data_IF_856477521707
#
_entry.id   IF_856477521707
#
_cell.length_a   1.000
_cell.length_b   1.000
_cell.length_c   1.000
_cell.angle_alpha   90.00
_cell.angle_beta   90.00
_cell.angle_gamma   90.00
#
_symmetry.space_group_name_H-M   'P 1'
#
loop_
_entity.id
_entity.type
_entity.pdbx_description
1 polymer ?
#
# COMPACT_ATOMS: atom_id res chain seq x y z
N UNK A 1 -10.58 9.88 -11.38
CA UNK A 1 -10.34 8.31 -10.70
C UNK A 1 -10.59 7.53 -11.23
N UNK A 2 -10.17 6.28 -10.83
CA UNK A 2 -10.43 4.91 -11.60
C UNK A 2 -12.07 4.63 -11.94
N UNK A 3 -12.20 4.59 -12.89
CA UNK A 3 -14.15 4.47 -13.23
C UNK A 3 -14.43 2.87 -12.73
N UNK A 4 -15.27 2.81 -12.20
CA UNK A 4 -16.20 1.99 -11.44
C UNK A 4 -16.08 0.44 -12.03
N UNK A 5 -16.48 0.53 -13.63
CA UNK A 5 -15.96 -0.67 -14.27
C UNK A 5 -14.77 -1.22 -14.33
N UNK A 6 -13.24 -0.27 -14.08
CA UNK A 6 -11.94 -0.68 -14.07
C UNK A 6 -11.85 -1.15 -12.80
N UNK A 7 -12.37 -0.69 -11.78
CA UNK A 7 -12.34 -1.17 -10.23
C UNK A 7 -13.14 -2.51 -10.55
N UNK A 8 -14.28 -2.82 -10.57
CA UNK A 8 -15.04 -3.83 -10.46
C UNK A 8 -14.56 -5.52 -11.01
N UNK A 9 -14.19 -5.27 -12.61
CA UNK A 9 -13.44 -5.77 -13.20
C UNK A 9 -12.46 -6.78 -12.15
N UNK A 10 -11.74 -5.84 -11.37
CA UNK A 10 -10.81 -6.26 -10.83
C UNK A 10 -11.06 -6.94 -9.34
N UNK A 11 -12.27 -6.20 -9.23
CA UNK A 11 -12.62 -7.31 -7.66
C UNK A 11 -13.87 -8.20 -6.98
N UNK A 12 -14.56 -7.74 -8.45
CA UNK A 12 -16.28 -8.38 -7.97
C UNK A 12 -16.83 -9.58 -8.12
N UNK A 13 -15.62 -10.54 -8.69
CA UNK A 13 -15.46 -12.20 -8.41
C UNK A 13 -14.85 -12.21 -6.57
N UNK A 14 -14.52 -11.56 -5.83
CA UNK A 14 -14.53 -11.82 -4.89
C UNK A 14 -15.42 -11.69 -3.62
N UNK A 15 -15.16 -12.34 -2.71
CA UNK A 15 -16.75 -12.17 -1.78
C UNK A 15 -16.35 -11.32 -0.73
N UNK A 16 -17.02 -10.58 -0.26
CA UNK A 16 -16.92 -9.71 1.66
C UNK A 16 -16.61 -11.06 2.10
N UNK A 17 -16.19 -10.52 3.27
CA UNK A 17 -15.97 -11.60 4.40
C UNK A 17 -16.89 -10.90 5.64
N UNK A 18 -17.81 -12.06 6.28
CA UNK A 18 -18.78 -11.23 7.07
C UNK A 18 -18.10 -11.45 8.28
N UNK A 19 -18.22 -10.11 9.20
CA UNK A 19 -17.61 -9.92 10.07
C UNK A 19 -18.94 -9.93 11.48
N UNK A 20 -18.64 -10.61 12.19
CA UNK A 20 -20.55 -11.02 13.21
C UNK A 20 -19.88 -9.84 14.49
N UNK A 21 -18.69 -9.55 14.79
CA UNK A 21 -18.57 -8.72 15.49
C UNK A 21 -19.75 -7.34 15.56
N UNK A 22 -20.06 -7.05 17.12
CA UNK A 22 -21.14 -5.97 17.10
C UNK A 22 -20.61 -4.42 16.44
N UNK A 23 -21.44 -3.88 16.04
CA UNK A 23 -20.88 -2.69 15.44
C UNK A 23 -20.52 -1.19 16.48
N UNK A 24 -20.95 -1.62 17.67
CA UNK A 24 -20.47 -0.32 18.29
C UNK A 24 -18.73 -1.07 18.85
N UNK A 25 -18.51 -2.12 19.05
CA UNK A 25 -16.72 -3.06 19.12
C UNK A 25 -16.10 -2.77 17.85
N UNK A 26 -17.01 -2.90 16.73
CA UNK A 26 -16.73 -3.89 15.58
C UNK A 26 -16.08 -2.18 14.36
N UNK A 27 -16.86 -0.96 14.74
CA UNK A 27 -16.54 0.31 13.81
C UNK A 27 -15.45 1.32 14.88
N UNK A 28 -15.01 0.92 15.96
CA UNK A 28 -14.33 1.57 16.67
C UNK A 28 -12.93 1.91 15.65
N UNK A 29 -12.41 3.07 15.79
CA UNK A 29 -11.31 3.46 14.91
C UNK A 29 -9.61 3.66 16.11
N UNK A 30 -8.81 3.70 15.53
CA UNK A 30 -7.60 3.75 16.35
C UNK A 30 -6.55 4.66 15.85
N UNK A 31 -5.73 5.37 16.32
CA UNK A 31 -4.67 6.17 16.15
C UNK A 31 -3.24 5.28 15.77
N UNK A 32 -2.27 5.93 14.70
CA UNK A 32 -0.95 5.53 14.39
C UNK A 32 -0.44 5.51 15.74
N UNK A 33 -0.66 6.28 17.09
CA UNK A 33 0.26 6.63 17.80
C UNK A 33 -0.04 5.79 18.92
N UNK A 34 -1.13 5.22 18.80
CA UNK A 34 -1.95 4.10 20.10
C UNK A 34 -1.23 2.73 19.72
N UNK A 35 -1.40 2.56 17.90
CA UNK A 35 -1.13 1.02 17.46
C UNK A 35 0.47 1.07 17.50
N UNK A 36 1.39 1.80 17.23
CA UNK A 36 3.05 1.70 17.28
C UNK A 36 3.34 1.57 18.70
N UNK A 37 2.21 2.22 19.90
CA UNK A 37 2.87 1.97 21.67
C UNK A 37 2.26 0.42 21.83
N UNK A 38 1.38 -0.30 21.26
CA UNK A 38 0.39 -1.29 22.01
C UNK A 38 1.68 -2.26 20.95
N UNK A 39 1.67 -2.58 20.09
CA UNK A 39 2.49 -3.17 18.73
C UNK A 39 3.07 -3.31 18.19
N UNK A 40 3.68 -2.00 18.43
CA UNK A 40 5.15 -1.37 17.93
C UNK A 40 5.21 -0.98 16.52
N UNK A 41 6.09 -0.58 15.75
CA UNK A 41 6.29 -0.41 14.58
C UNK A 41 6.12 1.34 14.62
N UNK A 42 6.21 2.21 13.09
CA UNK A 42 6.14 3.64 13.56
C UNK A 42 5.18 3.81 12.75
N UNK A 43 4.59 4.97 12.77
CA UNK A 43 3.32 5.92 12.82
C UNK A 43 3.38 6.41 11.24
N UNK A 44 4.13 6.44 10.24
CA UNK A 44 4.14 6.89 9.12
C UNK A 44 4.12 5.52 7.66
N UNK A 45 4.61 4.60 8.28
CA UNK A 45 5.12 3.41 6.87
C UNK A 45 3.62 2.45 6.62
N UNK A 46 3.86 2.24 5.45
CA UNK A 46 2.98 1.34 5.28
C UNK A 46 3.14 -0.18 5.67
N UNK A 47 4.17 -0.48 5.96
CA UNK A 47 4.65 -1.77 6.43
C UNK A 47 5.64 -1.42 7.36
N UNK A 48 5.56 -1.25 8.83
CA UNK A 48 6.11 -1.26 9.56
C UNK A 48 6.52 -1.90 10.38
N UNK A 49 8.37 -1.59 10.28
CA UNK A 49 8.91 -3.32 10.71
C UNK A 49 8.62 -2.86 11.90
N UNK A 50 8.47 -4.04 13.11
CA UNK A 50 8.56 -4.49 14.21
C UNK A 50 9.20 -4.91 14.81
N UNK A 51 9.74 -4.29 15.95
CA UNK A 51 10.87 -4.67 16.85
C UNK A 51 10.99 -6.17 17.54
N UNK A 52 11.77 -6.56 17.86
CA UNK A 52 12.47 -8.09 18.58
C UNK A 52 11.08 -8.24 19.32
N UNK A 53 11.56 -6.84 20.51
CA UNK A 53 10.58 -7.05 21.78
C UNK A 53 9.35 -6.93 21.82
N UNK A 54 8.96 -6.81 20.66
CA UNK A 54 7.40 -6.63 20.55
C UNK A 54 6.92 -7.99 20.12
N UNK A 55 7.74 -8.75 18.78
CA UNK A 55 7.48 -9.87 18.47
C UNK A 55 7.30 -11.07 19.29
N UNK A 56 8.02 -10.67 20.62
CA UNK A 56 8.71 -11.96 21.75
C UNK A 56 7.65 -11.91 22.07
N UNK A 57 6.31 -10.80 22.47
CA UNK A 57 5.39 -10.16 23.19
C UNK A 57 3.94 -10.81 22.65
N UNK A 58 3.68 -10.39 21.32
CA UNK A 58 2.69 -10.65 20.79
C UNK A 58 2.91 -11.56 20.03
N UNK A 59 3.87 -11.47 18.53
CA UNK A 59 3.99 -12.27 17.53
C UNK A 59 3.73 -11.61 16.80
N UNK A 60 3.05 -10.26 16.43
CA UNK A 60 2.35 -9.96 15.14
C UNK A 60 3.57 -9.31 14.69
N UNK A 61 3.79 -9.40 13.21
CA UNK A 61 4.46 -8.81 11.94
C UNK A 61 3.73 -8.90 10.74
N UNK A 62 2.59 -8.79 10.67
CA UNK A 62 1.65 -8.54 9.80
C UNK A 62 0.95 -7.24 9.16
N UNK A 63 1.40 -5.89 9.79
CA UNK A 63 0.28 -4.61 9.81
C UNK A 63 0.92 -4.07 8.26
N UNK A 64 -0.29 -3.36 7.95
CA UNK A 64 -0.23 -2.99 6.83
C UNK A 64 -1.32 -1.66 7.04
N UNK A 65 -0.94 -0.38 6.49
CA UNK A 65 -1.32 0.74 6.81
C UNK A 65 -1.80 1.76 5.44
N UNK A 66 -2.46 1.83 5.07
CA UNK A 66 -3.63 1.96 3.70
C UNK A 66 -3.93 3.26 3.89
N UNK A 67 -3.31 4.15 3.02
CA UNK A 67 -3.60 5.96 2.84
C UNK A 67 -4.65 5.69 1.49
N UNK A 68 -5.61 6.41 1.81
CA UNK A 68 -6.39 6.72 0.60
C UNK A 68 -6.32 7.65 -0.64
N UNK A 69 -5.03 8.25 -0.15
CA UNK A 69 -4.66 9.37 -1.32
C UNK A 69 -3.68 8.58 -1.96
N UNK A 70 -3.27 7.44 -1.68
CA UNK A 70 -2.53 6.06 -2.31
C UNK A 70 -3.33 5.61 -2.84
N UNK A 71 -3.57 4.95 -2.36
CA UNK A 71 -4.88 3.57 -2.63
C UNK A 71 -6.36 3.69 -2.66
N UNK A 72 -7.11 4.80 -3.31
CA UNK A 72 -8.54 5.13 -3.25
C UNK A 72 -8.97 4.39 -3.34
N UNK A 73 -8.87 2.70 -3.67
CA UNK A 73 -9.74 1.37 -3.55
C UNK A 73 -9.63 0.63 -2.69
N UNK A 74 -8.66 0.95 -1.90
CA UNK A 74 -8.15 0.38 -0.69
C UNK A 74 -9.93 -0.25 0.11
N UNK A 75 -10.09 -1.18 0.80
CA UNK A 75 -10.91 -2.15 1.30
C UNK A 75 -12.07 -0.54 2.43
N UNK A 76 -13.24 -0.27 2.32
CA UNK A 76 -13.87 0.54 2.60
C UNK A 76 -14.31 0.44 4.00
N UNK A 77 -14.94 -0.88 4.47
CA UNK A 77 -15.45 -0.52 5.39
C UNK A 77 -14.78 -2.80 5.88
N UNK A 78 -15.14 -3.32 6.75
CA UNK A 78 -14.85 -4.70 7.50
C UNK A 78 -15.18 -5.45 6.83
N UNK A 79 -14.21 -6.32 6.20
CA UNK A 79 -14.42 -7.49 5.24
C UNK A 79 -14.67 -7.00 3.78
N UNK A 80 -14.45 -6.18 3.60
CA UNK A 80 -14.65 -5.49 2.05
C UNK A 80 -13.63 -5.86 0.99
N UNK A 81 -13.62 -6.42 0.00
CA UNK A 81 -12.31 -6.44 -1.26
C UNK A 81 -12.47 -4.86 -1.62
N UNK A 82 -10.73 -5.00 -1.61
CA UNK A 82 -10.53 -3.62 -2.21
C UNK A 82 -9.22 -3.51 -3.29
N UNK A 83 -8.67 -3.28 -3.58
CA UNK A 83 -7.68 -2.79 -4.71
C UNK A 83 -6.10 -1.90 -3.54
N UNK A 84 -4.89 -2.73 -3.78
CA UNK A 84 -3.44 -1.83 -3.33
C UNK A 84 -2.80 -1.71 -4.23
N UNK A 85 -2.37 -0.63 -4.13
CA UNK A 85 -1.03 -0.27 -5.38
C UNK A 85 -0.05 0.01 -4.76
N UNK A 86 1.00 -0.43 -5.62
CA UNK A 86 2.82 -0.31 -5.63
C UNK A 86 2.84 0.14 -6.39
N UNK A 87 4.23 1.00 -6.65
CA UNK A 87 5.19 0.81 -7.72
C UNK A 87 6.09 -0.13 -8.09
N UNK A 88 6.05 0.33 -9.24
CA UNK A 88 7.39 -0.95 -10.14
C UNK A 88 7.61 -0.68 -11.29
N UNK A 89 9.18 -0.98 -11.73
CA UNK A 89 9.67 -0.97 -12.89
C UNK A 89 9.26 -2.17 -14.00
N UNK A 90 8.38 -2.85 -13.31
CA UNK A 90 8.12 -4.18 -13.97
C UNK A 90 6.47 -4.02 -13.90
N UNK A 91 5.88 -4.33 -15.16
CA UNK A 91 4.38 -4.84 -14.77
C UNK A 91 3.83 -6.22 -14.08
N UNK A 92 4.98 -6.79 -14.16
CA UNK A 92 4.38 -8.50 -13.63
C UNK A 92 4.91 -8.39 -12.04
N UNK A 93 3.83 -8.00 -11.47
CA UNK A 93 3.70 -8.36 -9.53
C UNK A 93 5.06 -9.90 -9.55
N UNK A 94 5.69 -10.09 -8.34
CA UNK A 94 5.66 -11.52 -8.03
C UNK A 94 4.45 -11.69 -7.22
N UNK A 95 4.56 -13.14 -6.41
CA UNK A 95 3.83 -13.55 -5.82
C UNK A 95 3.72 -12.46 -4.42
N UNK A 96 2.50 -12.19 -3.77
CA UNK A 96 2.53 -11.54 -2.78
C UNK A 96 2.56 -12.84 -1.05
N UNK A 97 3.58 -12.55 -0.01
CA UNK A 97 4.08 -13.72 0.29
C UNK A 97 3.30 -13.90 2.03
N UNK A 98 2.33 -12.83 2.04
CA UNK A 98 2.01 -13.00 3.25
C UNK A 98 0.51 -12.09 3.80
N UNK A 99 -0.19 -12.65 4.63
CA UNK A 99 -1.39 -11.69 5.14
C UNK A 99 -1.32 -11.04 5.85
N UNK A 100 -2.03 -9.85 5.59
CA UNK A 100 -1.92 -8.47 6.18
C UNK A 100 -3.30 -8.11 7.02
N UNK A 101 -2.74 -7.47 8.22
CA UNK A 101 -3.48 -7.02 9.20
C UNK A 101 -3.47 -5.73 8.52
N UNK A 102 -4.73 -5.56 7.82
CA UNK A 102 -4.75 -4.13 7.37
C UNK A 102 -5.77 -3.14 7.85
N UNK A 103 -5.30 -1.18 7.93
CA UNK A 103 -5.84 -0.33 8.86
C UNK A 103 -5.97 0.51 7.40
N UNK A 104 -7.15 1.30 7.37
CA UNK A 104 -7.26 2.24 6.44
C UNK A 104 -7.29 3.42 7.61
N UNK A 105 -6.68 4.63 6.71
CA UNK A 105 -6.77 5.94 7.41
C UNK A 105 -8.22 6.53 6.63
N UNK A 106 -9.09 6.78 7.68
CA UNK A 106 -10.19 7.57 6.98
C UNK A 106 -10.23 9.30 7.34
N UNK A 107 -9.18 9.60 8.28
CA UNK A 107 -8.39 10.99 8.53
C UNK A 107 -7.45 11.58 9.28
N UNK A 108 -6.95 11.77 9.30
CA UNK A 108 -5.96 12.29 10.38
C UNK A 108 -6.04 11.89 11.66
N UNK A 109 -5.20 11.12 12.47
CA UNK A 109 -5.80 10.26 13.79
C UNK A 109 -6.56 9.22 13.56
N UNK A 110 -7.04 9.09 12.76
CA UNK A 110 -8.45 8.13 12.42
C UNK A 110 -7.87 6.60 11.69
N UNK A 111 -7.87 5.65 12.52
CA UNK A 111 -7.59 4.69 11.35
C UNK A 111 -8.46 3.29 11.83
N UNK A 112 -8.74 2.64 11.07
CA UNK A 112 -9.96 1.60 10.80
C UNK A 112 -9.64 0.15 10.70
N UNK A 113 -9.66 -0.74 11.32
CA UNK A 113 -9.29 -1.93 11.02
C UNK A 113 -10.64 -2.71 10.14
N UNK A 114 -10.07 -3.15 8.93
CA UNK A 114 -10.95 -3.80 8.08
C UNK A 114 -10.33 -5.14 7.60
N UNK A 115 -9.61 -5.91 8.58
CA UNK A 115 -9.96 -7.37 8.40
C UNK A 115 -8.23 -7.84 7.99
N UNK A 116 -8.12 -9.15 8.02
CA UNK A 116 -7.10 -9.69 7.30
C UNK A 116 -6.98 -10.15 5.99
N UNK A 117 -6.15 -9.83 5.12
CA UNK A 117 -5.87 -9.86 3.63
C UNK A 117 -4.86 -10.25 2.97
N UNK A 118 -5.62 -11.79 2.28
CA UNK A 118 -4.61 -11.67 1.08
C UNK A 118 -4.58 -11.02 -0.03
N UNK A 119 -3.44 -10.90 -0.65
CA UNK A 119 -3.24 -9.84 -1.93
C UNK A 119 -2.66 -11.23 -2.77
N UNK A 120 -3.83 -11.07 -4.20
CA UNK A 120 -3.70 -11.69 -5.76
C UNK A 120 -2.87 -10.38 -6.65
N UNK A 121 -2.11 -10.98 -7.31
CA UNK A 121 -1.72 -10.36 -8.61
C UNK A 121 -2.91 -9.81 -9.48
N UNK A 122 -3.09 -8.22 -9.65
CA UNK A 122 -3.96 -8.31 -10.49
C UNK A 122 -3.28 -7.45 -11.88
N UNK A 123 -4.15 -7.25 -13.20
CA UNK A 123 -3.20 -6.32 -13.76
C UNK A 123 -3.01 -4.83 -13.56
N UNK A 124 -1.54 -4.53 -13.63
CA UNK A 124 -0.88 -3.72 -13.62
C UNK A 124 -1.33 -2.04 -14.34
N UNK A 125 -1.77 -1.12 -13.77
CA UNK A 125 -2.76 0.19 -14.05
C UNK A 125 -2.00 0.33 -15.24
N UNK A 126 -2.59 0.87 -16.84
CA UNK A 126 -2.31 0.97 -17.71
C UNK A 126 -2.33 2.41 -18.13
N UNK A 127 -1.49 3.12 -18.91
CA UNK A 127 -1.08 4.77 -19.29
C UNK A 127 -2.42 5.49 -18.86
N UNK A 128 -3.47 4.84 -19.64
CA UNK A 128 -4.84 5.29 -19.86
C UNK A 128 -5.57 5.39 -18.34
N UNK A 129 -5.51 4.46 -17.87
CA UNK A 129 -5.76 4.23 -16.47
C UNK A 129 -5.20 4.80 -15.01
N UNK A 130 -4.00 5.16 -15.38
CA UNK A 130 -2.83 6.22 -14.48
C UNK A 130 -3.62 7.69 -14.68
N UNK A 131 -3.67 7.88 -16.24
CA UNK A 131 -3.59 8.74 -16.65
C UNK A 131 -5.06 9.62 -16.15
N UNK A 132 -6.11 8.54 -16.21
CA UNK A 132 -7.39 8.81 -15.21
C UNK A 132 -7.35 9.14 -14.38
N UNK A 133 -6.40 9.14 -12.98
CA UNK A 133 -6.15 9.10 -11.39
C UNK A 133 -6.33 10.88 -11.36
N UNK A 134 -6.86 11.23 -10.16
CA UNK A 134 -7.17 12.35 -9.96
C UNK A 134 -5.85 13.19 -9.58
N UNK A 135 -5.77 14.48 -10.21
CA UNK A 135 -4.48 15.05 -9.82
C UNK A 135 -3.57 15.03 -8.44
N UNK A 136 -4.96 14.91 -6.99
CA UNK A 136 -4.34 14.44 -6.40
C UNK A 136 -3.22 13.40 -5.87
N UNK A 137 -4.08 12.19 -6.48
CA UNK A 137 -3.51 10.83 -6.32
C UNK A 137 -1.93 10.84 -6.96
N UNK A 138 -2.24 11.64 -8.36
CA UNK A 138 -0.91 11.29 -9.57
C UNK A 138 -0.09 12.33 -8.37
N UNK A 139 -0.17 13.77 -8.19
CA UNK A 139 0.75 14.15 -7.20
C UNK A 139 1.19 13.75 -6.19
N UNK A 140 0.45 12.85 -5.29
CA UNK A 140 0.77 12.03 -4.15
C UNK A 140 1.89 10.99 -4.44
N UNK A 141 1.80 10.18 -5.65
CA UNK A 141 2.70 9.06 -5.75
C UNK A 141 3.72 9.78 -6.11
N UNK A 142 3.78 10.66 -7.31
CA UNK A 142 5.28 11.48 -7.52
C UNK A 142 5.85 11.66 -6.22
N UNK A 143 5.30 12.52 -5.33
CA UNK A 143 6.14 13.03 -4.61
C UNK A 143 6.61 11.95 -3.82
N UNK A 144 5.99 10.99 -3.21
CA UNK A 144 6.30 9.78 -2.54
C UNK A 144 7.18 8.86 -3.26
N UNK A 145 7.22 8.79 -4.31
CA UNK A 145 8.08 7.79 -5.31
C UNK A 145 9.60 8.87 -5.55
N UNK A 146 9.70 10.06 -5.63
CA UNK A 146 10.88 10.86 -5.25
C UNK A 146 11.26 10.70 -3.90
N UNK A 147 10.48 10.58 -3.15
CA UNK A 147 11.33 10.57 -1.96
C UNK A 147 11.30 9.69 -0.87
N UNK A 148 10.45 8.95 -1.05
CA UNK A 148 10.89 7.51 -0.01
C UNK A 148 11.64 6.31 -0.53
N UNK A 149 11.77 5.60 0.19
CA UNK A 149 12.88 4.42 -0.01
C UNK A 149 12.56 3.21 -1.49
N UNK A 150 10.96 3.14 -1.30
CA UNK A 150 10.43 2.57 -2.12
C UNK A 150 10.11 3.01 -3.57
N UNK A 151 10.63 3.81 -4.14
CA UNK A 151 10.89 5.02 -5.44
C UNK A 151 12.18 4.64 -5.52
N UNK A 152 13.26 3.98 -5.07
CA UNK A 152 14.77 4.21 -5.50
C UNK A 152 14.65 3.00 -7.03
N UNK A 153 14.12 2.16 -7.25
CA UNK A 153 14.21 1.15 -8.07
C UNK A 153 13.71 1.96 -9.34
N UNK A 154 12.64 2.94 -9.30
CA UNK A 154 12.39 3.59 -10.30
C UNK A 154 13.20 5.05 -10.49
N UNK A 155 13.42 5.13 -9.64
CA UNK A 155 14.45 6.55 -9.85
C UNK A 155 15.73 6.49 -10.24
N UNK A 156 16.13 5.11 -10.18
CA UNK A 156 17.33 4.15 -10.21
C UNK A 156 16.97 4.12 -12.33
N UNK A 157 16.06 3.99 -12.79
CA UNK A 157 15.74 3.19 -14.05
C UNK A 157 15.94 4.60 -14.79
N UNK A 158 15.07 5.76 -14.63
CA UNK A 158 15.30 7.08 -14.79
C UNK A 158 16.64 7.72 -14.91
N UNK A 159 17.19 7.68 -13.86
CA UNK A 159 18.72 8.38 -14.06
C UNK A 159 19.71 7.54 -15.20
N UNK A 160 19.39 6.09 -14.79
CA UNK A 160 20.13 5.23 -16.30
C UNK A 160 19.97 5.84 -17.11
N UNK A 161 18.65 5.17 -17.52
CA UNK A 161 17.56 5.87 -18.61
C UNK A 161 18.63 6.87 -19.65
N UNK A 162 18.63 8.15 -18.93
CA UNK A 162 19.26 9.01 -19.39
C UNK A 162 20.93 8.94 -19.61
N UNK A 163 21.48 8.70 -18.56
CA UNK A 163 22.90 8.31 -18.46
C UNK A 163 23.09 7.41 -20.15
N UNK A 164 22.53 6.44 -20.30
CA UNK A 164 22.98 5.31 -20.96
C UNK A 164 22.15 5.84 -22.60
N UNK A 165 20.88 6.80 -22.64
CA UNK A 165 20.42 7.34 -23.55
C UNK A 165 19.70 5.96 -24.57
N UNK A 166 19.42 5.28 -23.73
CA UNK A 166 18.22 3.78 -23.57
C UNK A 166 17.68 3.53 -22.38
N UNK A 167 17.03 2.38 -22.92
CA UNK A 167 16.47 1.73 -21.28
C UNK A 167 17.71 0.65 -20.74
N UNK A 168 17.55 0.81 -19.53
CA UNK A 168 18.47 0.00 -18.73
C UNK A 168 18.42 -1.57 -19.20
N UNK A 169 19.12 -2.09 -19.25
CA UNK A 169 18.65 -3.87 -18.88
C UNK A 169 18.79 -4.42 -17.75
N UNK A 170 17.96 -5.59 -17.24
CA UNK A 170 17.60 -6.01 -15.34
C UNK A 170 18.87 -6.03 -14.95
N UNK A 171 20.13 -6.22 -15.36
CA UNK A 171 20.98 -6.34 -14.65
C UNK A 171 21.49 -5.06 -14.27
N UNK A 172 21.85 -4.22 -14.84
CA UNK A 172 22.28 -3.07 -14.95
C UNK A 172 21.44 -1.79 -13.99
N UNK A 173 19.99 -2.39 -14.15
CA UNK A 173 19.35 -1.97 -13.19
C UNK A 173 19.22 -2.65 -11.37
N UNK A 174 19.29 -3.92 -11.59
CA UNK A 174 19.93 -4.65 -10.44
C UNK A 174 21.52 -3.71 -9.82
N UNK A 175 21.79 -3.87 -10.50
CA UNK A 175 23.60 -3.47 -10.04
C UNK A 175 23.22 -1.88 -9.30
N UNK A 176 22.80 -1.34 -10.33
CA UNK A 176 22.26 0.01 -9.80
C UNK A 176 21.83 0.37 -8.71
N UNK A 177 20.75 -0.70 -8.19
CA UNK A 177 19.92 -0.76 -6.63
C UNK A 177 20.53 -1.14 -5.56
N UNK A 178 21.53 -1.96 -5.91
CA UNK A 178 22.74 -2.45 -4.93
C UNK A 178 23.53 -1.37 -4.50
N UNK A 179 23.86 -0.36 -5.30
CA UNK A 179 24.89 0.54 -5.25
C UNK A 179 24.82 1.49 -3.95
N UNK A 180 25.09 1.94 -3.54
CA UNK A 180 25.14 3.21 -2.58
C UNK A 180 24.97 4.65 -3.02
N UNK A 181 24.46 4.43 -4.73
CA UNK A 181 24.12 5.68 -5.01
C UNK A 181 23.12 6.45 -5.08
N UNK A 182 22.87 7.38 -4.50
CA UNK A 182 21.69 8.28 -4.42
C UNK A 182 20.77 8.99 -5.59
N UNK A 183 20.24 7.61 -6.19
CA UNK A 183 19.34 8.01 -7.68
C UNK A 183 18.43 9.54 -7.08
N UNK A 184 18.79 10.77 -7.44
CA UNK A 184 17.39 11.78 -7.48
C UNK A 184 16.89 11.93 -8.99
N UNK A 185 15.18 11.42 -9.13
CA UNK A 185 14.69 12.26 -10.12
C UNK A 185 13.21 13.04 -9.58
N UNK A 186 13.12 14.08 -10.11
CA UNK A 186 12.28 15.40 -10.21
C UNK A 186 10.44 14.58 -9.97
N UNK A 187 9.93 15.57 -9.48
CA UNK A 187 8.31 14.85 -9.55
C UNK A 187 8.26 14.91 -10.85
N UNK A 188 8.13 15.62 -11.93
CA UNK A 188 7.94 15.70 -13.29
C UNK A 188 8.74 14.80 -13.97
N UNK A 189 9.92 14.39 -13.65
CA UNK A 189 10.91 13.03 -14.61
C UNK A 189 9.85 11.78 -13.88
N UNK A 190 9.51 11.69 -12.72
CA UNK A 190 8.96 10.38 -12.52
C UNK A 190 7.41 10.64 -13.20
N UNK A 191 6.60 11.82 -13.52
CA UNK A 191 5.72 11.42 -13.78
C UNK A 191 5.59 11.14 -15.36
N UNK A 192 6.68 11.56 -16.31
CA UNK A 192 6.92 11.29 -17.55
C UNK A 192 6.78 9.58 -17.60
N UNK A 193 8.07 9.05 -16.32
CA UNK A 193 8.42 7.80 -16.53
C UNK A 193 6.75 6.99 -16.45
N UNK A 194 5.57 7.17 -16.02
CA UNK A 194 4.51 6.82 -15.55
C UNK A 194 4.03 6.58 -16.85
N UNK A 195 3.66 8.08 -17.34
CA UNK A 195 2.93 8.54 -18.93
C UNK A 195 3.50 7.50 -19.86
N UNK A 196 5.11 7.68 -19.83
CA UNK A 196 5.45 6.82 -20.77
C UNK A 196 5.74 4.99 -20.66
N UNK A 197 5.16 5.16 -20.01
CA UNK A 197 5.03 3.19 -18.82
C UNK A 197 6.87 2.76 -19.16
N UNK A 198 7.41 3.38 -18.69
CA UNK A 198 8.73 2.80 -18.49
C UNK A 198 8.81 2.87 -16.30
N UNK A 199 7.51 3.30 -16.14
CA UNK A 199 7.00 2.79 -14.22
C UNK A 199 5.36 2.46 -14.36
N UNK A 200 5.17 1.64 -13.48
CA UNK A 200 4.11 1.42 -13.72
C UNK A 200 3.27 1.02 -12.20
N UNK A 201 2.22 1.73 -11.85
CA UNK A 201 1.17 1.24 -11.09
C UNK A 201 0.72 -0.17 -10.85
N UNK A 202 1.52 -0.75 -10.27
CA UNK A 202 1.50 -2.35 -9.92
C UNK A 202 -0.10 -2.89 -8.75
N UNK A 203 -1.27 -2.87 -9.74
CA UNK A 203 -2.27 -3.15 -8.75
C UNK A 203 -2.28 -4.41 -8.15
N UNK A 204 -2.98 -4.90 -7.34
CA UNK A 204 -3.18 -5.80 -6.32
C UNK A 204 -4.64 -5.70 -5.27
N UNK A 205 -5.76 -7.13 -6.14
CA UNK A 205 -6.98 -7.41 -5.20
C UNK A 205 -6.64 -7.95 -3.97
N UNK A 206 -7.31 -7.16 -3.33
CA UNK A 206 -7.46 -7.83 -1.71
C UNK A 206 -8.64 -8.47 -1.56
N UNK A 207 -8.08 -9.47 -1.21
CA UNK A 207 -9.23 -10.55 -0.13
C UNK A 207 -9.65 -10.41 1.02
N UNK A 208 -10.26 -10.23 2.12
CA UNK A 208 -10.31 -10.12 2.78
C UNK A 208 -10.47 -11.70 3.81
N UNK A 209 -9.85 -12.76 4.09
CA UNK A 209 -9.98 -14.01 4.81
C UNK A 209 -9.94 -14.24 6.15
N UNK A 210 -10.25 -13.31 6.78
CA UNK A 210 -10.38 -13.38 8.45
C UNK A 210 -10.81 -12.11 8.98
N UNK A 211 -10.96 -11.84 10.06
CA UNK A 211 -10.72 -10.87 10.92
C UNK A 211 -10.54 -10.78 12.76
N UNK A 212 -9.82 -10.74 13.13
CA UNK A 212 -8.97 -10.54 14.30
C UNK A 212 -9.78 -10.11 15.36
N UNK A 213 -10.92 -10.50 15.88
CA UNK A 213 -11.58 -9.95 16.92
C UNK A 213 -10.78 -9.47 18.35
N UNK A 214 -10.09 -10.22 18.50
CA UNK A 214 -9.78 -9.69 19.86
C UNK A 214 -8.43 -8.27 19.66
N UNK A 215 -7.84 -8.56 18.46
CA UNK A 215 -7.41 -7.10 18.30
C UNK A 215 -7.96 -5.86 17.63
N UNK A 216 -9.48 -6.32 17.56
CA UNK A 216 -10.59 -4.96 17.32
C UNK A 216 -10.51 -4.78 18.84
N UNK A 217 -11.34 -5.84 19.63
CA UNK A 217 -12.10 -5.27 21.17
C UNK A 217 -10.84 -4.95 21.69
N UNK A 218 -9.29 -5.33 21.95
CA UNK A 218 -8.23 -4.74 22.30
C UNK A 218 -8.18 -2.91 21.64
N UNK A 219 -8.29 -2.63 20.35
CA UNK A 219 -8.64 -1.34 20.00
C UNK A 219 -9.18 -0.39 20.76
N UNK A 220 -10.71 -1.22 21.13
CA UNK A 220 -12.19 -0.56 21.68
C UNK A 220 -11.33 -0.39 23.02
N UNK A 221 -11.11 -1.20 23.70
CA UNK A 221 -10.78 -0.71 25.31
C UNK A 221 -9.71 -0.09 25.30
N UNK A 222 -8.86 -0.09 24.38
CA UNK A 222 -7.55 0.88 24.52
C UNK A 222 -8.05 2.48 24.39
N UNK A 223 -9.25 2.56 23.67
CA UNK A 223 -9.68 4.17 23.34
C UNK A 223 -10.61 4.21 24.19
N UNK A 224 -11.18 3.38 25.31
CA UNK A 224 -12.20 3.73 26.31
C UNK A 224 -11.17 3.96 27.65
N UNK A 225 -10.22 3.95 27.92
CA UNK A 225 -9.49 4.14 28.67
C UNK A 225 -8.44 5.91 28.20
N UNK A 226 -8.44 6.22 27.39
CA UNK A 226 -8.11 7.36 26.88
C UNK A 226 -8.95 8.63 27.15
#
# INVERSE_FOLDING_TARGET
MLSEDVVNRRIAHIPSFDVELDPATRDVTTTRLFTSKTWGGNTQDTFPRIRQEMLDRHGMDDFMYLNLYLNPHAPQWPGAPGLFFTSSVNPNAREWPTIERVLVRLKTNRWFYVGQYQCTSAPSLTPEEWTSQSPKVKKTWMTKVSTKGWGTGIRAKIVLQKRLGRDPTAKELEDACDSNEKFHATPDEVHRAFDQGHAFIQAWSMKCIGYDENFQREIAAGNAAN
#
